data_IF_484972836063
#
_entry.id   IF_484972836063
#
_cell.length_a   1.000
_cell.length_b   1.000
_cell.length_c   1.000
_cell.angle_alpha   90.00
_cell.angle_beta   90.00
_cell.angle_gamma   90.00
#
_symmetry.space_group_name_H-M   'P 1'
#
loop_
_entity.id
_entity.type
_entity.pdbx_description
1 polymer ?
#
# COMPACT_ATOMS: atom_id res chain seq x y z
N UNK A 1 4.50 -25.02 25.36
CA UNK A 1 4.55 -23.39 24.83
C UNK A 1 3.28 -22.96 23.89
N UNK A 2 2.24 -22.11 24.46
CA UNK A 2 1.49 -22.28 23.31
C UNK A 2 1.46 -20.93 23.07
N UNK A 3 1.84 -20.46 22.27
CA UNK A 3 2.00 -18.88 21.51
C UNK A 3 0.63 -18.19 21.10
N UNK A 4 -0.17 -17.83 21.77
CA UNK A 4 -1.34 -17.73 21.43
C UNK A 4 -0.93 -15.73 20.91
N UNK A 5 -0.90 -16.05 19.55
CA UNK A 5 -0.87 -14.76 18.78
C UNK A 5 -2.05 -14.43 18.33
N UNK A 6 -3.24 -15.03 18.90
CA UNK A 6 -4.57 -14.47 18.24
C UNK A 6 -5.25 -13.73 19.48
N UNK A 7 -4.91 -13.79 20.37
CA UNK A 7 -5.56 -13.07 21.86
C UNK A 7 -4.66 -11.96 21.65
N UNK A 8 -3.58 -11.37 21.57
CA UNK A 8 -2.93 -10.20 21.44
C UNK A 8 -3.61 -9.06 20.44
N UNK A 9 -3.67 -9.90 19.13
CA UNK A 9 -4.17 -9.61 17.80
C UNK A 9 -5.57 -8.71 18.23
N UNK A 10 -6.60 -9.42 18.92
CA UNK A 10 -7.99 -9.65 19.13
C UNK A 10 -7.98 -8.63 20.26
N UNK A 11 -7.04 -8.81 21.42
CA UNK A 11 -6.99 -7.24 22.40
C UNK A 11 -6.69 -5.79 22.15
N UNK A 12 -5.68 -6.08 20.85
CA UNK A 12 -5.20 -5.05 20.56
C UNK A 12 -6.17 -3.98 19.37
N UNK A 13 -7.59 -5.24 19.02
CA UNK A 13 -8.07 -4.83 17.89
C UNK A 13 -9.32 -4.39 18.87
N UNK A 14 -9.94 -5.02 20.17
CA UNK A 14 -10.79 -4.34 20.94
C UNK A 14 -10.37 -3.41 22.08
N UNK A 15 -9.31 -3.11 21.80
CA UNK A 15 -9.02 -1.43 22.84
C UNK A 15 -8.95 -0.57 22.17
N UNK A 16 -8.73 -0.70 20.58
CA UNK A 16 -8.74 0.08 19.22
C UNK A 16 -10.02 0.08 18.92
N UNK A 17 -11.09 -0.23 19.02
CA UNK A 17 -12.56 -0.43 18.52
C UNK A 17 -13.39 -0.22 19.86
N UNK A 18 -13.19 0.94 20.10
CA UNK A 18 -14.20 1.52 21.42
C UNK A 18 -15.32 1.29 21.20
N UNK A 19 -15.67 0.68 22.57
CA UNK A 19 -16.98 0.52 22.33
C UNK A 19 -18.05 1.61 21.92
N UNK A 20 -19.33 1.20 20.91
CA UNK A 20 -19.76 2.56 20.20
C UNK A 20 -20.07 3.62 20.43
N UNK A 21 -20.02 3.95 21.87
CA UNK A 21 -19.89 4.95 22.77
C UNK A 21 -19.07 5.83 23.80
N UNK A 22 -17.84 5.23 22.89
CA UNK A 22 -16.24 6.31 23.19
C UNK A 22 -15.99 6.72 21.94
N UNK A 23 -16.56 7.56 21.04
CA UNK A 23 -15.62 8.40 20.14
C UNK A 23 -14.91 9.24 20.22
N UNK A 24 -14.43 9.41 21.82
CA UNK A 24 -13.26 10.69 22.19
C UNK A 24 -12.61 9.68 22.86
N UNK A 25 -11.91 8.23 22.71
CA UNK A 25 -10.85 8.21 23.28
C UNK A 25 -9.57 8.27 22.65
N UNK A 26 -9.47 8.18 21.41
CA UNK A 26 -8.37 8.32 20.87
C UNK A 26 -8.39 9.50 20.01
N UNK A 27 -6.96 9.82 19.73
CA UNK A 27 -6.71 11.45 19.40
C UNK A 27 -6.68 11.10 17.50
N UNK A 28 -7.61 9.77 17.39
CA UNK A 28 -7.11 9.86 15.37
C UNK A 28 -8.32 9.93 15.02
N UNK A 29 -8.61 10.43 14.16
CA UNK A 29 -9.91 11.01 12.90
C UNK A 29 -10.00 9.50 12.41
N UNK A 30 -11.46 9.61 11.74
CA UNK A 30 -11.71 8.34 10.55
C UNK A 30 -10.91 8.41 9.73
N UNK A 31 -10.22 9.12 9.76
CA UNK A 31 -9.22 9.24 7.99
C UNK A 31 -8.06 8.59 8.22
N UNK A 32 -7.19 9.21 9.47
CA UNK A 32 -6.30 8.12 9.88
C UNK A 32 -6.05 6.53 10.29
N UNK A 33 -7.33 5.80 10.43
CA UNK A 33 -7.90 5.11 10.84
C UNK A 33 -7.82 4.22 9.74
N UNK A 34 -8.39 5.25 8.33
CA UNK A 34 -8.78 4.42 6.94
C UNK A 34 -7.32 4.26 6.57
N UNK A 35 -6.41 5.05 6.40
CA UNK A 35 -5.44 5.23 5.78
C UNK A 35 -4.68 4.38 6.15
N UNK A 36 -4.15 4.50 7.98
CA UNK A 36 -2.74 4.01 8.71
C UNK A 36 -3.24 2.13 8.44
N UNK A 37 -4.72 1.65 9.54
CA UNK A 37 -5.08 0.35 10.27
C UNK A 37 -6.09 -0.41 9.08
N UNK A 38 -6.70 0.31 8.25
CA UNK A 38 -7.65 -0.82 7.04
C UNK A 38 -7.21 -0.61 5.92
N UNK A 39 -6.78 0.37 5.25
CA UNK A 39 -5.67 0.03 4.58
C UNK A 39 -4.76 -0.51 4.23
N UNK A 40 -3.68 -0.88 5.12
CA UNK A 40 -2.73 -1.26 5.38
C UNK A 40 -3.19 -2.59 5.97
N UNK A 41 -4.01 -3.14 6.32
CA UNK A 41 -4.35 -4.32 7.21
C UNK A 41 -5.02 -5.06 5.62
N UNK A 42 -5.62 -4.23 4.92
CA UNK A 42 -6.22 -5.23 3.74
C UNK A 42 -5.07 -5.38 2.68
N UNK A 43 -4.34 -4.35 2.29
CA UNK A 43 -3.03 -4.62 1.95
C UNK A 43 -1.87 -5.79 2.39
N UNK A 44 -1.96 -6.03 3.42
CA UNK A 44 -0.90 -7.11 4.32
C UNK A 44 -1.55 -8.42 3.88
N UNK A 45 -3.13 -8.20 3.97
CA UNK A 45 -3.94 -9.38 3.43
C UNK A 45 -3.87 -10.11 1.88
N UNK A 46 -3.77 -9.19 1.20
CA UNK A 46 -3.67 -9.35 -0.36
C UNK A 46 -2.27 -9.54 -0.26
N UNK A 47 -0.90 -9.07 0.12
CA UNK A 47 0.02 -9.56 0.31
C UNK A 47 0.10 -10.96 0.45
N UNK A 48 -0.31 -11.27 1.48
CA UNK A 48 -0.07 -12.83 2.00
C UNK A 48 -0.84 -13.53 1.28
N UNK A 49 -1.93 -13.31 0.64
CA UNK A 49 -3.04 -14.51 -0.28
C UNK A 49 -2.16 -14.35 -1.60
N UNK A 50 -1.28 -13.06 -2.19
CA UNK A 50 -0.28 -13.34 -3.69
C UNK A 50 0.75 -14.06 -3.30
N UNK A 51 1.33 -13.77 -1.55
CA UNK A 51 2.58 -14.78 -1.82
C UNK A 51 2.52 -16.12 -1.65
N UNK A 52 1.53 -16.31 -0.99
CA UNK A 52 1.26 -17.93 -1.82
C UNK A 52 0.66 -18.66 -3.01
N UNK A 53 -0.21 -17.96 -3.31
CA UNK A 53 -0.65 -18.29 -5.02
C UNK A 53 0.74 -18.02 -5.87
N UNK A 54 1.77 -17.42 -5.69
CA UNK A 54 3.05 -17.14 -6.51
C UNK A 54 4.30 -18.31 -6.11
N UNK A 55 3.97 -18.52 -4.73
CA UNK A 55 5.46 -19.16 -4.27
C UNK A 55 4.96 -20.49 -3.90
N UNK A 56 3.62 -21.07 -3.21
CA UNK A 56 3.36 -22.52 -3.20
C UNK A 56 2.28 -22.42 -4.15
N UNK A 57 1.95 -22.41 -4.53
CA UNK A 57 0.66 -22.81 -5.58
C UNK A 57 1.50 -22.89 -6.97
N UNK A 58 0.60 -23.67 -8.11
CA UNK A 58 1.08 -24.09 -9.55
C UNK A 58 0.70 -22.52 -10.38
N UNK A 59 1.53 -21.48 -10.76
CA UNK A 59 1.20 -20.37 -10.76
C UNK A 59 0.64 -20.07 -12.45
N UNK A 60 1.09 -21.02 -13.18
CA UNK A 60 1.34 -21.08 -14.74
C UNK A 60 1.28 -22.56 -14.69
N UNK A 61 0.78 -23.24 -15.94
CA UNK A 61 0.38 -24.52 -16.34
C UNK A 61 0.23 -24.10 -18.16
N UNK A 62 2.00 -25.05 -18.68
CA UNK A 62 1.48 -24.91 -19.84
C UNK A 62 2.06 -25.93 -20.65
N UNK A 63 1.29 -26.04 -22.06
CA UNK A 63 1.31 -27.09 -22.95
C UNK A 63 2.59 -26.94 -24.38
N UNK A 64 3.36 -27.82 -24.46
CA UNK A 64 4.20 -27.73 -25.90
C UNK A 64 4.03 -28.71 -26.75
N UNK A 65 2.97 -28.79 -27.93
CA UNK A 65 2.74 -29.95 -28.66
C UNK A 65 3.82 -30.27 -29.48
N UNK A 66 4.84 -29.92 -29.70
CA UNK A 66 5.64 -29.81 -30.28
C UNK A 66 6.91 -30.46 -29.41
N UNK A 67 6.86 -30.66 -28.10
CA UNK A 67 8.09 -31.09 -27.35
C UNK A 67 8.49 -32.34 -27.53
N UNK A 68 9.12 -33.02 -26.73
CA UNK A 68 9.19 -34.40 -26.29
C UNK A 68 8.59 -34.87 -25.41
N UNK A 69 7.82 -35.89 -24.99
CA UNK A 69 6.69 -36.26 -24.15
C UNK A 69 8.30 -37.02 -22.86
N UNK A 70 7.85 -36.69 -21.91
CA UNK A 70 8.43 -36.93 -20.72
C UNK A 70 9.41 -36.52 -19.32
N UNK A 71 8.47 -35.11 -19.31
CA UNK A 71 8.58 -34.21 -18.00
C UNK A 71 8.65 -32.98 -18.34
N UNK A 72 8.77 -33.06 -20.08
CA UNK A 72 8.90 -31.65 -20.57
C UNK A 72 8.43 -30.17 -19.75
N UNK A 73 7.13 -30.45 -19.82
CA UNK A 73 6.07 -29.78 -19.27
C UNK A 73 6.32 -28.96 -18.30
N UNK A 74 6.51 -29.81 -17.09
CA UNK A 74 7.22 -29.44 -16.06
C UNK A 74 8.61 -28.46 -15.74
N UNK A 75 9.72 -28.67 -17.12
CA UNK A 75 10.85 -27.75 -17.46
C UNK A 75 10.25 -26.45 -17.73
N UNK A 76 9.19 -26.70 -18.73
CA UNK A 76 8.61 -25.46 -19.51
C UNK A 76 8.30 -24.50 -18.66
N UNK A 77 6.99 -25.62 -17.79
CA UNK A 77 6.59 -24.22 -16.76
C UNK A 77 7.40 -23.08 -15.71
N UNK A 78 8.53 -24.32 -15.13
CA UNK A 78 9.58 -23.50 -14.63
C UNK A 78 10.39 -22.36 -15.17
N UNK A 79 10.72 -22.50 -16.81
CA UNK A 79 11.34 -21.68 -17.71
C UNK A 79 10.41 -21.01 -17.94
N UNK A 80 8.95 -21.01 -18.12
CA UNK A 80 8.20 -19.67 -18.73
C UNK A 80 7.74 -18.89 -17.39
N UNK A 81 7.70 -19.31 -16.63
CA UNK A 81 7.45 -18.63 -14.82
C UNK A 81 8.53 -17.67 -14.64
N UNK A 82 10.37 -18.22 -14.73
CA UNK A 82 11.25 -17.36 -14.60
C UNK A 82 11.47 -16.28 -16.08
N UNK A 83 11.47 -16.94 -17.07
CA UNK A 83 11.47 -16.41 -18.55
C UNK A 83 10.33 -14.87 -18.65
N UNK A 84 9.39 -15.23 -18.24
CA UNK A 84 8.09 -14.41 -18.47
C UNK A 84 7.67 -15.32 -19.66
N UNK A 85 6.22 -14.76 -19.94
CA UNK A 85 5.30 -15.05 -20.95
C UNK A 85 4.71 -14.00 -21.82
N UNK A 86 4.43 -13.78 -23.54
CA UNK A 86 4.17 -13.18 -24.24
C UNK A 86 2.69 -13.03 -24.32
N UNK A 87 1.71 -11.93 -23.81
CA UNK A 87 0.40 -12.11 -24.48
C UNK A 87 0.00 -12.09 -25.73
N UNK A 88 -0.81 -12.38 -26.45
CA UNK A 88 -1.84 -12.34 -27.62
C UNK A 88 -2.87 -11.86 -27.78
N UNK A 89 -3.03 -10.44 -28.69
CA UNK A 89 -3.95 -10.45 -28.52
C UNK A 89 -4.50 -10.83 -29.66
N UNK A 90 -6.43 -10.51 -29.93
CA UNK A 90 -7.16 -11.35 -30.73
C UNK A 90 -6.61 -11.43 -32.27
N UNK A 91 -5.88 -10.05 -32.51
CA UNK A 91 -5.76 -9.56 -33.86
C UNK A 91 -4.62 -9.91 -34.35
N UNK A 92 -3.51 -10.36 -32.99
CA UNK A 92 -1.88 -11.04 -33.32
C UNK A 92 -2.10 -11.81 -34.47
N UNK A 93 -1.00 -12.33 -35.22
CA UNK A 93 -0.75 -13.33 -35.80
C UNK A 93 0.16 -14.33 -35.28
N UNK A 94 0.41 -15.95 -35.19
CA UNK A 94 1.57 -16.33 -34.83
C UNK A 94 2.79 -15.98 -35.26
N UNK A 95 3.94 -15.36 -34.37
CA UNK A 95 5.19 -15.21 -35.29
C UNK A 95 5.61 -16.59 -35.86
N UNK A 96 6.35 -16.29 -36.99
CA UNK A 96 7.25 -17.14 -37.97
C UNK A 96 8.59 -16.31 -37.52
N UNK A 97 9.13 -15.32 -37.69
CA UNK A 97 10.61 -15.19 -37.38
C UNK A 97 11.23 -15.03 -35.94
N UNK A 98 12.27 -14.35 -35.78
CA UNK A 98 13.02 -14.16 -34.90
C UNK A 98 12.54 -12.84 -34.15
N UNK A 99 12.89 -12.10 -35.20
CA UNK A 99 12.97 -10.30 -35.09
C UNK A 99 10.86 -10.31 -35.14
N UNK A 100 10.00 -10.78 -35.25
CA UNK A 100 8.87 -10.57 -34.81
C UNK A 100 8.20 -11.34 -33.52
N UNK A 101 9.30 -12.44 -33.03
CA UNK A 101 8.89 -12.33 -31.42
C UNK A 101 9.65 -11.52 -30.61
N UNK A 102 10.83 -11.17 -30.79
CA UNK A 102 11.25 -9.81 -30.48
C UNK A 102 10.35 -8.42 -30.15
N UNK A 103 9.61 -8.16 -31.36
CA UNK A 103 8.81 -7.12 -32.00
C UNK A 103 7.74 -7.27 -30.83
N UNK A 104 7.14 -8.66 -30.99
CA UNK A 104 6.03 -8.92 -30.12
C UNK A 104 6.38 -8.79 -28.07
N UNK A 105 7.40 -9.66 -27.93
CA UNK A 105 7.85 -9.79 -26.57
C UNK A 105 8.35 -7.96 -26.41
N UNK A 106 8.66 -7.09 -26.76
CA UNK A 106 8.52 -5.67 -27.01
C UNK A 106 7.57 -4.91 -26.28
N UNK A 107 5.79 -5.39 -26.95
CA UNK A 107 5.24 -4.87 -27.07
C UNK A 107 3.98 -5.19 -25.94
N UNK A 108 4.08 -6.80 -25.62
CA UNK A 108 3.31 -7.76 -24.98
C UNK A 108 3.97 -8.43 -23.61
N UNK A 109 5.19 -8.30 -22.85
CA UNK A 109 5.72 -8.95 -22.21
C UNK A 109 4.96 -8.83 -21.10
N UNK A 110 4.24 -10.08 -20.32
CA UNK A 110 4.05 -10.05 -18.85
C UNK A 110 4.77 -10.77 -17.87
N UNK A 111 5.53 -10.10 -17.37
CA UNK A 111 6.40 -10.72 -16.24
C UNK A 111 6.40 -9.65 -15.41
N UNK A 112 5.34 -8.72 -14.91
CA UNK A 112 4.81 -7.72 -14.14
C UNK A 112 4.59 -8.82 -12.90
N UNK A 113 3.88 -9.66 -13.47
CA UNK A 113 2.73 -11.09 -12.18
C UNK A 113 3.80 -11.89 -11.20
N UNK A 114 5.14 -11.91 -11.50
CA UNK A 114 6.22 -12.09 -10.71
C UNK A 114 6.61 -10.75 -9.24
N UNK A 115 6.25 -10.05 -9.91
CA UNK A 115 6.38 -8.42 -8.82
C UNK A 115 5.50 -7.70 -8.02
N UNK A 116 4.21 -8.52 -8.30
CA UNK A 116 2.96 -8.04 -7.80
C UNK A 116 3.26 -7.96 -6.16
N UNK A 117 3.21 -9.31 -5.46
CA UNK A 117 3.48 -9.20 -3.91
C UNK A 117 4.34 -8.74 -3.53
N UNK A 118 5.35 -8.15 -4.56
CA UNK A 118 6.50 -7.24 -3.76
C UNK A 118 6.10 -5.45 -3.86
N UNK A 119 5.68 -5.10 -5.07
CA UNK A 119 4.55 -3.93 -5.33
C UNK A 119 3.66 -3.68 -4.09
N UNK A 120 2.56 -4.62 -3.76
CA UNK A 120 1.40 -4.41 -2.97
C UNK A 120 2.50 -4.24 -1.28
N UNK A 121 3.52 -5.44 -0.74
CA UNK A 121 4.03 -5.11 0.58
C UNK A 121 4.94 -3.59 0.26
N UNK A 122 5.58 -3.25 -0.65
CA UNK A 122 5.27 -1.78 -0.50
C UNK A 122 5.04 -0.74 -0.32
N UNK A 123 3.53 -0.76 -1.35
CA UNK A 123 2.28 -0.08 -0.90
C UNK A 123 1.80 -0.02 0.39
N UNK A 124 1.97 -1.39 0.99
CA UNK A 124 1.35 -1.46 2.96
C UNK A 124 2.74 -0.82 3.54
N UNK A 125 3.50 -0.46 3.40
CA UNK A 125 4.56 -0.17 4.00
C UNK A 125 4.31 1.43 3.88
N UNK A 126 4.64 1.99 2.81
CA UNK A 126 4.16 3.59 2.26
C UNK A 126 2.81 3.92 2.98
N UNK A 127 1.56 3.14 3.34
CA UNK A 127 0.51 3.33 4.03
C UNK A 127 0.60 3.93 5.64
N UNK A 128 1.51 3.25 6.12
CA UNK A 128 1.71 3.02 7.12
C UNK A 128 3.10 4.24 7.82
N UNK A 129 3.83 4.54 6.57
CA UNK A 129 4.37 5.45 6.87
C UNK A 129 3.94 6.62 7.35
N UNK A 130 3.35 7.45 7.25
CA UNK A 130 3.06 8.87 7.48
C UNK A 130 2.29 8.79 9.01
N UNK A 131 1.76 7.64 9.45
CA UNK A 131 1.25 7.57 11.10
C UNK A 131 2.28 7.49 11.68
N UNK A 132 3.34 6.38 11.28
CA UNK A 132 4.87 6.19 12.43
C UNK A 132 5.23 8.34 12.18
N UNK A 133 5.31 8.62 11.32
CA UNK A 133 6.09 9.93 11.39
C UNK A 133 4.89 10.98 12.40
N UNK A 134 3.91 10.94 12.37
CA UNK A 134 2.38 11.04 12.75
C UNK A 134 3.35 11.12 14.67
N UNK A 135 3.62 9.75 15.07
CA UNK A 135 3.45 9.29 16.40
C UNK A 135 5.08 9.73 16.94
N UNK A 136 5.85 9.71 15.70
CA UNK A 136 7.53 10.05 16.22
C UNK A 136 7.47 11.39 16.60
N UNK A 137 6.42 12.55 15.63
CA UNK A 137 6.39 13.73 15.61
C UNK A 137 5.37 14.70 16.96
N UNK A 138 4.43 13.47 17.20
CA UNK A 138 3.79 13.72 18.80
C UNK A 138 4.28 13.67 19.88
N UNK A 139 5.30 12.74 20.37
CA UNK A 139 5.89 11.91 20.99
C UNK A 139 6.98 13.23 21.23
N UNK A 140 7.55 13.93 20.16
CA UNK A 140 9.10 14.55 20.06
C UNK A 140 7.92 16.02 20.93
N UNK A 141 7.08 16.27 20.05
CA UNK A 141 6.25 17.52 20.44
C UNK A 141 5.48 17.84 21.68
N UNK A 142 4.83 17.08 22.25
CA UNK A 142 4.58 16.80 23.37
C UNK A 142 4.91 16.11 24.32
N UNK A 143 5.83 15.49 24.29
CA UNK A 143 6.98 14.55 25.75
C UNK A 143 6.64 13.57 26.25
N UNK A 144 4.86 13.08 25.96
CA UNK A 144 4.38 12.21 26.62
C UNK A 144 2.97 11.58 25.59
N UNK A 145 2.83 10.06 25.78
CA UNK A 145 1.58 9.98 24.99
C UNK A 145 0.36 10.48 25.36
N UNK A 146 -0.46 11.64 24.65
CA UNK A 146 -1.33 11.89 25.00
C UNK A 146 -2.97 10.90 25.12
N UNK A 147 -2.57 9.93 24.63
CA UNK A 147 -3.62 8.42 24.75
C UNK A 147 -3.65 8.19 25.81
N UNK A 148 -2.66 8.50 26.84
CA UNK A 148 -2.35 7.61 27.82
C UNK A 148 -2.91 8.41 29.28
N UNK A 149 -2.46 9.59 29.05
CA UNK A 149 -4.18 10.89 29.70
C UNK A 149 -4.98 11.03 29.34
N UNK A 150 -5.60 10.55 28.36
CA UNK A 150 -6.92 10.46 28.18
C UNK A 150 -7.49 8.84 28.79
N UNK A 151 -6.69 7.67 28.56
CA UNK A 151 -7.04 6.85 29.32
C UNK A 151 -6.96 7.04 30.90
N UNK A 152 -6.21 7.21 31.39
CA UNK A 152 -6.37 8.18 32.72
C UNK A 152 -7.56 8.74 33.16
N UNK A 153 -7.39 9.48 31.90
CA UNK A 153 -9.16 10.65 32.49
C UNK A 153 -10.50 9.85 32.50
N UNK A 154 -10.86 9.04 31.37
CA UNK A 154 -11.21 7.85 31.36
C UNK A 154 -11.82 7.08 32.38
N UNK A 155 -10.34 6.47 32.92
CA UNK A 155 -10.63 5.66 34.22
C UNK A 155 -11.22 6.08 35.22
N UNK A 156 -10.50 7.64 35.77
CA UNK A 156 -10.78 8.21 36.55
C UNK A 156 -12.16 8.45 36.48
N UNK A 157 -13.22 8.82 35.50
CA UNK A 157 -14.66 9.19 35.72
C UNK A 157 -15.01 7.61 35.50
N UNK A 158 -14.77 6.58 34.81
CA UNK A 158 -15.71 5.29 35.07
C UNK A 158 -15.42 4.62 36.79
N UNK A 159 -14.48 5.05 37.71
CA UNK A 159 -14.13 4.49 38.98
C UNK A 159 -15.04 5.35 39.82
N UNK A 160 -15.66 4.30 40.58
CA UNK A 160 -16.53 4.99 41.48
C UNK A 160 -15.96 4.94 43.11
N UNK A 161 -14.69 3.61 43.19
CA UNK A 161 -13.49 4.21 44.52
C UNK A 161 -12.84 5.81 44.83
N UNK A 162 -13.52 6.41 45.79
CA UNK A 162 -12.99 7.63 46.03
C UNK A 162 -11.47 7.25 45.97
N UNK A 163 -10.42 6.53 46.36
CA UNK A 163 -8.89 6.58 46.74
C UNK A 163 -8.43 6.23 45.69
N UNK A 164 -8.75 5.70 44.23
CA UNK A 164 -8.33 5.65 43.06
C UNK A 164 -8.37 6.08 42.27
N UNK A 165 -9.69 7.22 42.04
CA UNK A 165 -10.07 8.58 41.36
C UNK A 165 -9.16 9.49 41.86
N UNK A 166 -8.88 9.74 43.19
CA UNK A 166 -7.56 10.34 43.66
C UNK A 166 -6.15 10.39 42.96
N UNK A 167 -5.98 8.99 43.27
CA UNK A 167 -4.65 8.84 42.31
C UNK A 167 -4.95 9.02 40.94
N UNK A 168 -6.00 8.85 40.49
CA UNK A 168 -5.76 8.88 38.84
C UNK A 168 -5.68 10.27 38.72
N UNK A 169 -6.58 11.34 39.32
CA UNK A 169 -6.59 12.60 39.21
C UNK A 169 -5.25 13.80 39.02
N UNK A 170 -4.46 13.43 40.60
CA UNK A 170 -3.54 13.40 40.77
C UNK A 170 -2.44 13.31 39.76
N UNK A 171 -2.33 11.96 39.05
CA UNK A 171 -1.27 12.30 37.39
C UNK A 171 -2.40 12.30 36.68
N UNK A 172 -3.01 12.93 36.30
CA UNK A 172 -3.32 13.45 35.23
C UNK A 172 -3.16 14.95 35.36
N UNK A 173 -3.53 15.52 36.90
CA UNK A 173 -2.45 16.83 36.59
C UNK A 173 -0.83 17.20 36.52
N UNK A 174 -0.34 16.14 37.38
CA UNK A 174 1.24 16.23 37.25
C UNK A 174 1.52 15.90 35.52
N UNK A 175 0.71 15.15 34.81
CA UNK A 175 1.01 15.51 33.47
C UNK A 175 0.68 16.15 32.37
N UNK A 176 0.14 16.97 32.92
CA UNK A 176 -0.74 17.95 32.42
C UNK A 176 0.00 19.67 33.09
N UNK A 177 0.89 19.26 33.73
CA UNK A 177 2.00 20.13 34.24
C UNK A 177 2.92 20.33 33.71
N UNK A 178 3.05 19.22 33.44
CA UNK A 178 4.68 18.58 32.65
C UNK A 178 4.49 19.22 31.36
N UNK A 179 3.00 18.76 30.26
CA UNK A 179 2.80 18.73 29.40
C UNK A 179 3.01 20.94 29.30
N UNK A 180 2.14 21.39 29.97
CA UNK A 180 2.56 23.02 30.17
C UNK A 180 3.73 23.59 30.06
N UNK A 181 4.56 22.96 31.34
CA UNK A 181 6.08 23.59 31.22
C UNK A 181 7.40 23.15 29.97
N UNK A 182 6.60 22.06 29.20
CA UNK A 182 7.54 22.05 28.25
C UNK A 182 7.32 22.65 26.76
N UNK A 183 6.05 23.67 26.86
CA UNK A 183 5.58 24.35 25.77
C UNK A 183 5.73 25.79 26.37
N UNK A 184 6.24 26.12 27.34
CA UNK A 184 6.41 27.41 28.05
C UNK A 184 7.38 27.60 27.43
N UNK A 185 7.90 28.87 26.17
CA UNK A 185 9.12 29.33 25.55
C UNK A 185 10.02 30.14 27.06
N UNK A 186 11.03 30.13 27.39
CA UNK A 186 11.96 30.83 28.01
C UNK A 186 12.99 31.62 27.62
N UNK A 187 12.52 31.19 26.12
CA UNK A 187 13.82 31.79 24.84
C UNK A 187 13.27 33.22 24.35
N UNK A 188 14.37 34.17 24.91
CA UNK A 188 14.28 35.26 24.07
C UNK A 188 15.28 35.57 22.82
N UNK A 189 14.79 34.67 21.49
CA UNK A 189 15.67 34.79 20.05
C UNK A 189 15.07 35.99 19.66
N UNK A 190 16.54 36.68 18.88
CA UNK A 190 15.76 37.56 17.94
C UNK A 190 14.91 37.55 16.40
N UNK A 191 14.92 36.06 16.38
CA UNK A 191 14.01 35.67 15.21
C UNK A 191 12.68 35.36 15.80
N UNK A 192 12.08 35.56 17.09
CA UNK A 192 10.76 35.67 17.46
C UNK A 192 10.20 37.13 17.07
N UNK A 193 11.30 38.29 17.55
CA UNK A 193 10.81 39.69 17.19
C UNK A 193 10.51 39.74 15.61
N UNK A 194 11.37 39.24 14.46
CA UNK A 194 11.17 39.33 13.51
C UNK A 194 9.83 38.51 13.04
N UNK A 195 9.30 37.50 13.25
CA UNK A 195 8.08 36.38 13.61
C UNK A 195 6.96 37.30 13.99
N UNK A 196 7.01 38.31 15.23
CA UNK A 196 5.88 39.22 15.56
C UNK A 196 5.75 40.57 14.25
N UNK A 197 6.72 41.05 14.14
CA UNK A 197 6.46 41.83 12.66
C UNK A 197 5.83 41.19 11.51
N UNK A 198 6.15 40.28 11.24
CA UNK A 198 5.52 39.34 10.00
C UNK A 198 4.57 38.87 10.56
N UNK A 199 3.55 38.58 11.77
CA UNK A 199 2.51 38.14 11.99
C UNK A 199 1.17 39.50 12.03
N UNK A 200 1.81 40.71 12.13
CA UNK A 200 1.18 41.81 12.56
C UNK A 200 1.02 42.70 10.94
N UNK A 201 1.54 41.88 10.38
CA UNK A 201 1.56 42.72 8.65
C UNK A 201 0.64 41.67 7.73
N UNK A 202 0.18 40.61 8.04
CA UNK A 202 -0.32 39.82 7.37
C UNK A 202 -1.30 38.34 8.50
N UNK A 203 -2.48 39.21 8.84
CA UNK A 203 -4.11 38.85 9.12
C UNK A 203 -4.00 37.26 9.16
N UNK A 204 -3.67 36.28 7.87
CA UNK A 204 -3.39 35.06 8.15
C UNK A 204 -2.22 34.28 8.16
N UNK A 205 -1.08 35.05 8.43
CA UNK A 205 -0.13 34.64 8.31
C UNK A 205 0.06 33.49 9.69
N UNK A 206 -0.67 34.09 10.77
CA UNK A 206 -0.90 33.49 11.72
C UNK A 206 -0.94 31.45 11.88
N UNK A 207 -1.36 31.09 10.97
CA UNK A 207 -1.77 29.71 10.73
C UNK A 207 -0.34 28.93 9.72
N UNK A 208 0.23 29.67 9.32
CA UNK A 208 1.75 29.30 8.61
C UNK A 208 2.76 29.77 9.20
N UNK A 209 2.60 30.90 10.16
CA UNK A 209 4.07 31.00 10.87
C UNK A 209 4.49 30.28 12.06
N UNK A 210 5.38 29.50 12.26
CA UNK A 210 5.61 28.64 13.11
C UNK A 210 6.22 28.92 14.41
N UNK A 211 5.60 29.06 15.42
CA UNK A 211 5.90 29.66 16.75
C UNK A 211 5.46 28.77 18.01
N UNK A 212 6.24 28.14 18.85
CA UNK A 212 5.74 27.42 20.01
C UNK A 212 5.15 27.88 20.84
N UNK A 213 5.01 29.58 20.95
CA UNK A 213 4.35 30.51 21.69
C UNK A 213 2.90 30.60 21.83
N UNK A 214 2.16 30.29 20.40
CA UNK A 214 0.89 30.71 20.15
C UNK A 214 0.61 29.20 20.29
N UNK A 215 0.61 27.79 20.63
CA UNK A 215 0.45 26.80 20.79
C UNK A 215 0.11 26.22 18.90
N UNK A 216 0.25 26.86 18.36
CA UNK A 216 0.02 25.82 17.07
C UNK A 216 0.25 25.38 16.37
N UNK A 217 2.02 25.00 17.30
CA UNK A 217 2.65 24.25 16.49
C UNK A 217 2.43 22.46 16.16
N UNK A 218 1.50 22.11 16.62
CA UNK A 218 1.07 20.38 17.00
C UNK A 218 0.00 20.53 15.93
N UNK A 219 -1.05 21.50 16.09
CA UNK A 219 -1.98 21.59 14.94
C UNK A 219 -1.51 22.05 13.15
N UNK A 220 -0.54 22.83 13.60
CA UNK A 220 0.65 22.43 12.01
C UNK A 220 1.40 21.43 11.38
N UNK A 221 1.90 20.89 12.27
CA UNK A 221 2.29 18.98 11.95
C UNK A 221 1.52 17.86 11.83
N UNK A 222 0.19 18.32 12.56
CA UNK A 222 -1.15 17.37 12.49
C UNK A 222 -1.64 17.50 10.64
N UNK A 223 -1.59 19.00 10.19
CA UNK A 223 -1.94 19.54 9.30
C UNK A 223 -0.75 19.15 8.12
N UNK A 224 0.75 19.18 8.21
CA UNK A 224 1.47 18.46 7.42
C UNK A 224 1.56 17.07 7.46
N UNK A 225 0.67 16.21 8.30
CA UNK A 225 0.78 14.97 8.32
C UNK A 225 -0.46 14.24 7.50
N UNK A 226 -1.69 15.41 7.65
CA UNK A 226 -2.90 15.23 6.38
C UNK A 226 -2.70 15.65 4.90
N UNK A 227 -1.11 16.48 4.74
CA UNK A 227 -1.06 16.33 3.17
C UNK A 227 -0.17 15.39 3.01
N UNK A 228 0.46 14.97 4.01
CA UNK A 228 1.26 13.61 3.72
C UNK A 228 0.68 12.79 3.15
N UNK A 229 -0.46 12.51 3.94
CA UNK A 229 -1.45 11.19 3.75
C UNK A 229 -2.20 11.41 1.88
N UNK A 230 -2.53 12.96 2.10
CA UNK A 230 -3.04 12.72 0.19
C UNK A 230 -2.02 12.87 -0.79
N UNK A 231 -0.55 13.02 -0.28
CA UNK A 231 0.51 12.94 -1.17
C UNK A 231 0.45 11.07 -1.33
N UNK A 232 0.63 10.28 -0.33
CA UNK A 232 0.88 9.13 -0.22
C UNK A 232 -0.19 8.44 -1.15
N UNK A 233 -1.51 9.27 -1.53
CA UNK A 233 -2.54 8.19 -1.79
C UNK A 233 -2.33 8.50 -3.30
N UNK A 234 -2.20 9.79 -3.53
CA UNK A 234 -1.77 10.65 -4.98
C UNK A 234 -0.44 9.81 -5.70
N UNK A 235 0.42 9.30 -4.81
CA UNK A 235 1.82 8.36 -5.29
C UNK A 235 1.50 6.80 -5.43
N UNK A 236 0.50 6.52 -4.43
CA UNK A 236 0.19 4.83 -4.71
C UNK A 236 -1.17 4.37 -5.52
N UNK A 237 -1.62 5.91 -5.98
CA UNK A 237 -2.75 5.57 -7.42
C UNK A 237 -1.77 5.95 -8.77
N UNK A 238 -0.39 6.21 -8.81
CA UNK A 238 0.38 6.66 -9.60
C UNK A 238 1.62 5.37 -9.62
N UNK A 239 1.48 4.71 -8.30
CA UNK A 239 2.25 3.36 -8.41
C UNK A 239 1.84 2.70 -9.60
N UNK A 240 0.17 2.23 -8.99
CA UNK A 240 -0.63 1.14 -9.82
C UNK A 240 -0.55 1.52 -11.24
N UNK A 241 -0.68 2.62 -11.43
CA UNK A 241 -1.01 3.27 -13.17
C UNK A 241 0.48 3.22 -13.99
N UNK A 242 1.78 3.31 -13.06
CA UNK A 242 2.73 2.48 -13.55
C UNK A 242 3.30 1.36 -13.65
N UNK A 243 2.98 0.59 -13.08
CA UNK A 243 2.93 -0.94 -12.46
C UNK A 243 2.18 -1.68 -13.73
N UNK A 244 1.10 -1.28 -13.81
CA UNK A 244 0.08 -1.68 -15.24
C UNK A 244 0.17 -1.70 -16.36
N UNK A 245 1.07 -0.39 -16.67
CA UNK A 245 0.80 0.65 -17.93
C UNK A 245 1.90 0.89 -18.27
N UNK A 246 2.49 -0.25 -19.47
CA UNK A 246 3.62 0.03 -20.28
C UNK A 246 3.92 0.56 -21.32
N UNK A 247 2.51 0.69 -21.74
CA UNK A 247 2.56 1.97 -23.33
C UNK A 247 2.55 3.26 -22.81
N UNK A 248 3.97 3.76 -23.71
CA UNK A 248 3.76 5.17 -23.70
C UNK A 248 3.43 6.34 -24.00
N UNK A 249 1.88 6.15 -24.84
CA UNK A 249 1.16 7.15 -25.18
C UNK A 249 0.35 6.99 -24.50
N UNK A 250 -0.56 6.51 -23.31
CA UNK A 250 -1.65 7.16 -22.50
C UNK A 250 -1.60 7.29 -21.17
N UNK A 251 -0.56 7.65 -20.98
CA UNK A 251 0.02 7.73 -19.57
C UNK A 251 -0.39 9.13 -18.47
N UNK A 252 -1.10 10.21 -19.24
CA UNK A 252 -1.43 10.99 -18.73
C UNK A 252 -2.78 11.10 -18.20
N UNK A 253 -3.81 10.34 -18.28
CA UNK A 253 -5.14 10.68 -17.91
C UNK A 253 -5.72 9.70 -17.07
N UNK A 254 -5.66 9.93 -15.49
CA UNK A 254 -6.52 9.00 -15.00
C UNK A 254 -7.73 8.06 -15.09
N UNK A 255 -8.40 9.09 -16.02
CA UNK A 255 -9.81 8.86 -16.58
C UNK A 255 -9.50 7.89 -17.26
N UNK A 256 -9.25 7.79 -18.21
CA UNK A 256 -8.66 6.74 -19.51
C UNK A 256 -7.95 5.08 -19.06
N UNK A 257 -7.32 5.71 -17.60
CA UNK A 257 -7.05 4.25 -17.16
C UNK A 257 -8.25 4.23 -16.62
N UNK A 258 -8.70 4.77 -15.57
CA UNK A 258 -10.11 3.73 -14.99
C UNK A 258 -11.24 3.23 -15.74
N UNK A 259 -11.53 4.09 -16.90
CA UNK A 259 -12.21 3.54 -18.16
C UNK A 259 -11.84 2.05 -18.51
N UNK A 260 -10.34 2.08 -19.15
CA UNK A 260 -9.86 0.65 -19.27
C UNK A 260 -10.31 -0.08 -18.30
N UNK A 261 -9.91 -0.38 -16.88
CA UNK A 261 -9.76 -0.96 -16.00
C UNK A 261 -11.70 -1.59 -15.68
N UNK A 262 -12.49 -0.49 -15.53
CA UNK A 262 -13.46 -0.69 -15.47
C UNK A 262 -14.46 -1.24 -16.62
N UNK A 263 -13.88 -1.46 -17.82
CA UNK A 263 -14.11 -1.72 -18.72
C UNK A 263 -14.10 -3.29 -18.79
N UNK A 264 -13.10 -3.54 -18.37
CA UNK A 264 -12.36 -5.25 -18.45
C UNK A 264 -13.40 -5.96 -17.07
N UNK A 265 -13.84 -5.13 -16.24
CA UNK A 265 -14.99 -5.86 -15.52
C UNK A 265 -16.54 -6.20 -15.95
N UNK A 266 -16.96 -5.18 -16.83
CA UNK A 266 -18.16 -5.18 -17.17
C UNK A 266 -17.88 -6.47 -19.03
N UNK A 267 -16.97 -6.63 -19.66
CA UNK A 267 -16.90 -7.49 -20.67
C UNK A 267 -16.33 -8.53 -20.32
N UNK A 268 -17.23 -9.75 -20.45
CA UNK A 268 -16.50 -10.87 -20.43
C UNK A 268 -16.39 -11.08 -21.65
N UNK A 269 -14.82 -10.82 -21.79
CA UNK A 269 -14.16 -11.13 -23.40
C UNK A 269 -14.05 -12.72 -23.49
N UNK A 270 -14.87 -13.41 -24.73
CA UNK A 270 -14.53 -15.25 -24.62
C UNK A 270 -13.31 -15.72 -25.47
N UNK A 271 -12.03 -14.58 -25.26
CA UNK A 271 -10.51 -14.87 -25.99
C UNK A 271 -9.82 -14.43 -24.91
N UNK A 272 -8.66 -15.45 -24.68
CA UNK A 272 -7.26 -14.69 -24.43
C UNK A 272 -7.13 -13.88 -22.93
N UNK A 273 -8.44 -13.42 -22.70
CA UNK A 273 -8.19 -12.26 -21.16
C UNK A 273 -8.54 -10.50 -21.42
N UNK A 274 -7.90 -9.71 -20.75
CA UNK A 274 -8.25 -8.72 -21.20
C UNK A 274 -6.79 -8.12 -21.72
N UNK A 275 -6.87 -6.90 -22.27
CA UNK A 275 -5.40 -6.28 -22.48
C UNK A 275 -3.81 -6.01 -21.83
N UNK A 276 -4.59 -5.95 -20.44
CA UNK A 276 -3.76 -5.87 -19.19
C UNK A 276 -3.20 -6.96 -18.88
N UNK A 277 -4.45 -8.00 -18.22
CA UNK A 277 -4.19 -9.19 -17.86
C UNK A 277 -4.93 -10.50 -18.78
N UNK A 278 -3.86 -10.84 -19.74
CA UNK A 278 -4.63 -12.00 -20.69
C UNK A 278 -4.14 -13.26 -19.62
N UNK A 279 -5.18 -13.97 -19.90
CA UNK A 279 -5.29 -15.27 -19.29
C UNK A 279 -4.57 -16.55 -20.12
N UNK A 280 -4.25 -16.18 -21.33
CA UNK A 280 -3.53 -17.50 -21.59
C UNK A 280 -2.45 -16.17 -22.54
N UNK A 281 -1.31 -17.04 -22.59
CA UNK A 281 0.34 -16.42 -23.29
C UNK A 281 1.40 -17.58 -23.77
N UNK A 282 1.74 -17.24 -24.82
CA UNK A 282 3.31 -17.72 -25.16
C UNK A 282 4.39 -17.75 -24.49
N UNK A 283 5.26 -19.03 -24.27
CA UNK A 283 6.21 -18.89 -24.23
C UNK A 283 7.53 -19.33 -25.13
N UNK A 284 8.21 -18.68 -25.94
CA UNK A 284 9.28 -19.50 -26.59
C UNK A 284 10.63 -19.98 -25.71
N UNK A 285 10.70 -21.23 -25.95
CA UNK A 285 11.71 -21.52 -25.28
C UNK A 285 12.63 -21.87 -25.91
N UNK A 286 14.04 -22.15 -25.68
CA UNK A 286 14.63 -22.00 -26.76
C UNK A 286 16.44 -23.39 -26.21
N UNK A 287 16.18 -24.37 -26.66
CA UNK A 287 16.61 -25.46 -25.93
C UNK A 287 17.94 -25.76 -27.07
N UNK A 288 19.41 -26.12 -26.65
CA UNK A 288 20.50 -26.25 -27.53
C UNK A 288 20.47 -27.79 -27.91
N UNK A 289 20.44 -28.27 -28.96
CA UNK A 289 20.22 -29.70 -29.28
C UNK A 289 21.72 -29.76 -30.16
N UNK A 290 21.98 -31.20 -29.91
CA UNK A 290 23.39 -31.68 -30.89
C UNK A 290 23.20 -31.06 -32.50
N UNK A 291 24.23 -30.31 -32.79
CA UNK A 291 24.51 -30.06 -34.40
C UNK A 291 23.41 -28.81 -34.46
N UNK A 292 22.87 -28.13 -33.69
CA UNK A 292 21.55 -26.72 -33.99
C UNK A 292 22.00 -26.17 -32.56
N UNK A 293 22.64 -24.90 -33.33
CA UNK A 293 22.43 -23.82 -32.14
C UNK A 293 21.40 -23.72 -31.39
N UNK A 294 20.41 -23.68 -31.49
CA UNK A 294 19.18 -23.86 -30.51
C UNK A 294 17.74 -23.73 -31.46
N UNK A 295 17.12 -25.40 -30.63
CA UNK A 295 16.08 -25.28 -31.62
C UNK A 295 14.72 -24.42 -30.74
N UNK A 296 13.76 -23.99 -30.92
CA UNK A 296 12.51 -23.31 -30.52
C UNK A 296 11.65 -23.86 -30.44
N UNK A 297 10.86 -24.34 -28.82
CA UNK A 297 9.97 -24.89 -28.87
C UNK A 297 9.16 -24.23 -28.21
N UNK A 298 7.72 -23.43 -28.80
CA UNK A 298 6.63 -23.04 -28.09
C UNK A 298 5.53 -23.73 -27.34
N UNK A 299 5.69 -23.01 -26.26
CA UNK A 299 4.42 -23.72 -24.75
C UNK A 299 3.33 -22.78 -25.12
N UNK A 300 2.40 -23.52 -24.64
CA UNK A 300 1.05 -22.24 -24.62
C UNK A 300 0.56 -22.65 -23.01
N UNK A 301 0.55 -21.21 -22.57
CA UNK A 301 0.92 -21.11 -20.91
C UNK A 301 -0.83 -20.62 -20.62
N UNK A 302 -1.51 -21.06 -19.68
CA UNK A 302 -2.55 -20.60 -19.20
C UNK A 302 -2.21 -19.54 -17.75
N UNK A 303 -2.11 -18.54 -17.43
CA UNK A 303 -2.09 -17.97 -16.12
C UNK A 303 -3.39 -17.63 -15.54
N UNK A 304 -3.41 -18.66 -14.48
CA UNK A 304 -4.45 -18.40 -13.17
C UNK A 304 -4.51 -17.19 -12.58
N UNK A 305 -3.16 -16.96 -12.24
CA UNK A 305 -2.41 -15.63 -11.28
C UNK A 305 -3.00 -14.36 -11.81
N UNK A 306 -3.45 -14.42 -13.45
CA UNK A 306 -3.22 -13.01 -14.16
C UNK A 306 -4.85 -12.95 -13.63
N UNK A 307 -6.09 -13.87 -13.32
CA UNK A 307 -7.49 -13.71 -13.16
C UNK A 307 -7.42 -13.17 -11.71
N UNK A 308 -6.58 -13.39 -10.73
CA UNK A 308 -6.68 -13.32 -9.12
C UNK A 308 -6.26 -11.90 -9.31
N UNK A 309 -5.36 -11.44 -9.81
CA UNK A 309 -4.64 -9.77 -9.76
C UNK A 309 -5.84 -8.96 -10.29
N UNK A 310 -6.13 -9.01 -11.71
CA UNK A 310 -7.44 -8.57 -12.57
C UNK A 310 -8.10 -7.93 -11.24
N UNK A 311 -8.64 -8.99 -10.59
CA UNK A 311 -9.39 -8.87 -8.92
C UNK A 311 -9.32 -7.86 -7.91
N UNK A 312 -7.76 -8.33 -7.67
CA UNK A 312 -7.65 -7.25 -6.92
C UNK A 312 -7.16 -5.80 -7.06
N UNK A 313 -6.62 -5.66 -8.18
CA UNK A 313 -6.42 -4.06 -8.96
C UNK A 313 -7.48 -3.45 -8.64
N UNK A 314 -9.05 -4.50 -9.82
CA UNK A 314 -9.82 -3.78 -9.69
C UNK A 314 -10.43 -3.20 -8.16
N UNK A 315 -10.61 -4.32 -7.17
CA UNK A 315 -10.98 -4.03 -5.47
C UNK A 315 -9.82 -2.32 -4.96
N UNK A 316 -8.92 -2.73 -5.60
CA UNK A 316 -7.82 -1.56 -5.12
C UNK A 316 -8.01 -0.12 -5.74
N UNK A 317 -8.61 -0.18 -6.53
CA UNK A 317 -9.12 1.03 -7.84
C UNK A 317 -10.06 1.61 -7.08
N UNK A 318 -10.99 1.01 -6.70
CA UNK A 318 -12.34 1.24 -6.28
C UNK A 318 -12.05 1.56 -4.61
#
# INVERSE_FOLDING_TARGET
>A
MKISLGEGLQENFNKRYGSRGNDFSTLEDFSDRLNNFYTTLILLILVSITMTNVYFLRPISCTAPSAPSGGFGSYAESVCWVQGTIGLGKDDSFPSNESQWNELRQRADISFYQWVPFCLSVQAILFYLPHLIWQAMSVYTLGDNLNYLIAHAQTATASEDLGTRSKLVQACAHHLYLLSRQHMETRKSSFSRLQHKVLAFTQCASFCVFGKRLGNRTAVLYLLVKVLYIINCLGQLFIVMRFLGPDSTSQSSLRAFSERLFNLASRRQEWGGSDIFPLQALCPIRIPNLGVRSQLYTAICALPVNMLNEKIYLFLWV
#
